data_IF_143056074967
#
_entry.id   IF_143056074967
#
_cell.length_a   1.000
_cell.length_b   1.000
_cell.length_c   1.000
_cell.angle_alpha   90.00
_cell.angle_beta   90.00
_cell.angle_gamma   90.00
#
_symmetry.space_group_name_H-M   'P 1'
#
loop_
_entity.id
_entity.type
_entity.pdbx_description
1 polymer ?
#
# COMPACT_ATOMS: atom_id res chain seq x y z
N UNK A 1 8.85 -64.15 110.91
CA UNK A 1 8.50 -63.69 109.83
C UNK A 1 9.83 -63.78 108.86
N UNK A 2 9.52 -63.47 107.06
CA UNK A 2 10.61 -63.11 106.69
C UNK A 2 11.91 -64.22 106.04
N UNK A 3 11.12 -64.67 105.31
CA UNK A 3 12.43 -65.83 103.93
C UNK A 3 11.16 -66.41 102.48
N UNK A 4 10.25 -66.16 102.90
CA UNK A 4 9.17 -66.72 101.96
C UNK A 4 9.36 -65.19 100.90
N UNK A 5 8.94 -64.29 101.15
CA UNK A 5 8.97 -63.15 101.05
C UNK A 5 9.92 -62.53 99.98
N UNK A 6 11.11 -63.08 100.31
CA UNK A 6 12.61 -62.32 100.02
C UNK A 6 12.59 -63.17 98.62
N UNK A 7 12.37 -64.49 98.72
CA UNK A 7 12.47 -65.42 97.03
C UNK A 7 11.72 -64.75 95.83
N UNK A 8 10.14 -64.55 96.40
CA UNK A 8 9.43 -63.66 95.34
C UNK A 8 9.59 -62.47 94.82
N UNK A 9 10.17 -61.60 95.87
CA UNK A 9 10.51 -60.48 95.34
C UNK A 9 12.01 -60.44 94.79
N UNK A 10 12.85 -61.36 94.98
CA UNK A 10 13.97 -61.37 93.98
C UNK A 10 13.93 -61.89 92.56
N UNK A 11 12.81 -62.62 92.78
CA UNK A 11 12.31 -63.43 90.94
C UNK A 11 11.59 -62.26 90.22
N UNK A 12 11.19 -61.62 91.11
CA UNK A 12 9.99 -60.60 90.38
C UNK A 12 11.23 -59.66 90.36
N UNK A 13 12.00 -58.81 90.64
CA UNK A 13 13.30 -58.01 90.09
C UNK A 13 14.16 -58.32 88.66
N UNK A 14 14.13 -59.76 89.31
CA UNK A 14 15.42 -60.21 88.06
C UNK A 14 14.83 -60.38 86.75
N UNK A 15 13.53 -61.30 86.81
CA UNK A 15 12.38 -60.57 85.65
C UNK A 15 11.87 -59.52 85.32
N UNK A 16 11.87 -58.55 86.22
CA UNK A 16 11.74 -57.55 85.42
C UNK A 16 13.10 -56.53 84.74
N UNK A 17 13.84 -56.93 85.60
CA UNK A 17 15.40 -56.69 84.72
C UNK A 17 15.73 -57.19 83.66
N UNK A 18 15.14 -58.08 83.15
CA UNK A 18 15.44 -59.26 82.17
C UNK A 18 14.33 -58.63 81.29
N UNK A 19 12.96 -57.93 81.48
CA UNK A 19 12.13 -57.61 80.77
C UNK A 19 12.76 -55.82 80.09
N UNK A 20 13.21 -55.05 81.03
CA UNK A 20 14.35 -54.15 80.56
C UNK A 20 15.04 -54.18 79.81
N UNK A 21 16.00 -55.51 80.02
CA UNK A 21 17.23 -55.32 79.00
C UNK A 21 16.48 -56.10 78.08
N UNK A 22 15.52 -56.88 77.63
CA UNK A 22 15.29 -56.95 76.46
C UNK A 22 14.74 -55.77 75.77
N UNK A 23 13.62 -54.93 76.53
CA UNK A 23 12.92 -53.47 75.78
C UNK A 23 14.37 -52.50 75.26
N UNK A 24 15.65 -53.04 75.87
CA UNK A 24 16.73 -51.94 75.93
C UNK A 24 17.12 -52.22 74.66
N UNK A 25 17.48 -53.52 74.64
CA UNK A 25 18.02 -54.28 73.63
C UNK A 25 17.29 -54.08 72.11
N UNK A 26 16.20 -54.55 72.33
CA UNK A 26 15.10 -54.02 71.04
C UNK A 26 15.28 -52.83 70.86
N UNK A 27 15.18 -51.32 71.42
CA UNK A 27 15.46 -50.09 71.21
C UNK A 27 16.63 -49.96 70.48
N UNK A 28 18.04 -50.97 70.55
CA UNK A 28 19.42 -50.59 70.53
C UNK A 28 19.02 -50.70 69.26
N UNK A 29 18.55 -52.15 69.20
CA UNK A 29 18.51 -52.81 67.65
C UNK A 29 17.58 -51.81 66.29
N UNK A 30 16.42 -51.01 67.17
CA UNK A 30 15.47 -50.48 66.60
C UNK A 30 16.22 -48.99 66.08
N UNK A 31 17.41 -48.34 67.26
CA UNK A 31 18.31 -47.60 66.92
C UNK A 31 19.32 -47.04 65.63
N UNK A 32 19.53 -48.39 65.84
CA UNK A 32 20.94 -48.95 64.81
C UNK A 32 20.33 -48.77 63.33
N UNK A 33 18.84 -49.66 63.59
CA UNK A 33 18.52 -49.57 62.15
C UNK A 33 17.79 -48.43 61.35
N UNK A 34 17.32 -47.56 62.52
CA UNK A 34 17.14 -46.05 61.90
C UNK A 34 19.05 -45.33 61.69
N UNK A 35 19.84 -45.57 61.99
CA UNK A 35 21.14 -44.87 62.00
C UNK A 35 22.05 -45.45 60.45
N UNK A 36 21.13 -46.73 60.66
CA UNK A 36 21.59 -47.34 58.90
C UNK A 36 20.59 -46.66 57.60
N UNK A 37 19.57 -46.65 58.41
CA UNK A 37 18.31 -45.86 57.34
C UNK A 37 18.59 -44.53 56.52
N UNK A 38 19.13 -43.74 58.01
CA UNK A 38 19.71 -42.53 57.80
C UNK A 38 21.03 -42.46 56.95
N UNK A 39 21.98 -43.25 57.33
CA UNK A 39 22.82 -43.25 56.48
C UNK A 39 22.60 -43.44 54.59
N UNK A 40 21.87 -44.39 54.28
CA UNK A 40 21.37 -44.92 52.99
C UNK A 40 20.54 -43.82 52.56
N UNK A 41 19.65 -43.00 53.05
CA UNK A 41 19.30 -41.64 52.62
C UNK A 41 20.34 -40.64 52.66
N UNK A 42 21.22 -40.22 53.54
CA UNK A 42 22.68 -39.89 53.11
C UNK A 42 22.78 -39.86 51.81
N UNK A 43 23.54 -41.13 51.38
CA UNK A 43 24.12 -41.41 50.02
C UNK A 43 23.60 -41.40 49.19
N UNK A 44 21.97 -41.49 48.84
CA UNK A 44 21.20 -41.27 47.80
C UNK A 44 21.21 -39.88 48.04
N UNK A 45 20.61 -38.45 48.80
CA UNK A 45 20.80 -37.54 48.69
C UNK A 45 22.15 -36.76 47.79
N UNK A 46 23.26 -37.44 48.00
CA UNK A 46 24.56 -37.35 47.82
C UNK A 46 24.54 -37.43 46.60
N UNK A 47 24.11 -38.56 46.50
CA UNK A 47 23.77 -38.97 44.74
C UNK A 47 23.34 -37.98 43.78
N UNK A 48 22.21 -37.57 44.18
CA UNK A 48 21.28 -36.94 43.64
C UNK A 48 21.50 -35.57 43.27
N UNK A 49 22.48 -34.76 44.50
CA UNK A 49 23.05 -33.40 44.39
C UNK A 49 23.93 -33.81 43.17
N UNK A 50 25.09 -34.45 43.40
CA UNK A 50 25.86 -34.85 42.18
C UNK A 50 25.46 -35.34 40.80
N UNK A 51 24.49 -35.54 40.93
CA UNK A 51 23.58 -35.67 39.65
C UNK A 51 23.09 -34.52 39.30
N UNK A 52 22.24 -33.63 39.81
CA UNK A 52 21.89 -32.04 39.61
C UNK A 52 22.99 -31.24 39.90
N UNK A 53 24.19 -30.85 40.23
CA UNK A 53 25.28 -30.64 40.05
C UNK A 53 26.14 -30.85 38.73
N UNK A 54 25.94 -31.92 37.97
CA UNK A 54 26.72 -32.07 36.70
C UNK A 54 26.14 -31.23 35.52
N UNK A 55 24.53 -31.70 35.84
CA UNK A 55 23.19 -31.32 35.42
C UNK A 55 23.70 -29.90 34.90
N UNK A 56 23.71 -29.11 36.07
CA UNK A 56 23.99 -27.42 36.23
C UNK A 56 25.38 -27.22 35.40
N UNK A 57 26.44 -27.53 35.81
CA UNK A 57 27.40 -27.25 34.75
C UNK A 57 27.55 -27.67 33.48
N UNK A 58 26.74 -28.59 33.26
CA UNK A 58 26.64 -29.01 31.69
C UNK A 58 25.24 -28.07 31.12
N UNK A 59 24.85 -27.29 31.47
CA UNK A 59 23.81 -26.42 31.20
C UNK A 59 24.63 -25.28 31.10
N UNK A 60 25.41 -24.69 32.34
CA UNK A 60 26.29 -23.39 32.22
C UNK A 60 27.24 -23.78 30.44
N UNK A 61 27.77 -24.41 30.33
CA UNK A 61 28.58 -24.86 29.46
C UNK A 61 28.12 -24.41 28.07
N UNK A 62 26.61 -24.70 27.94
CA UNK A 62 25.76 -24.64 27.22
C UNK A 62 25.39 -23.07 26.88
N UNK A 63 25.25 -22.59 28.10
CA UNK A 63 24.67 -21.11 27.87
C UNK A 63 25.86 -20.17 27.65
N UNK A 64 27.28 -20.71 27.78
CA UNK A 64 28.73 -19.88 27.60
C UNK A 64 28.89 -20.18 26.18
N UNK A 65 28.39 -21.44 25.33
CA UNK A 65 28.75 -21.89 23.93
C UNK A 65 27.30 -20.24 22.92
N UNK A 66 26.02 -20.16 23.73
CA UNK A 66 25.21 -20.10 23.05
C UNK A 66 25.81 -18.49 23.26
N UNK A 67 26.45 -18.13 24.42
CA UNK A 67 27.13 -16.44 24.64
C UNK A 67 28.27 -15.92 23.72
N UNK A 68 28.77 -17.28 23.33
CA UNK A 68 30.04 -17.14 22.19
C UNK A 68 29.12 -17.19 20.55
N UNK A 69 28.59 -17.63 20.71
CA UNK A 69 27.21 -17.63 19.21
C UNK A 69 26.92 -16.63 18.67
N UNK A 70 25.86 -15.85 20.01
CA UNK A 70 25.30 -14.44 19.90
C UNK A 70 26.35 -13.55 19.99
N UNK A 71 27.84 -13.59 20.38
CA UNK A 71 28.70 -12.80 20.11
C UNK A 71 29.19 -12.72 18.65
N UNK A 72 29.48 -13.89 18.19
CA UNK A 72 29.85 -13.70 16.73
C UNK A 72 28.89 -13.66 15.87
N UNK A 73 27.56 -13.82 16.47
CA UNK A 73 26.53 -13.64 15.42
C UNK A 73 26.50 -11.69 15.21
N UNK A 74 26.49 -10.83 16.71
CA UNK A 74 26.67 -9.49 16.48
C UNK A 74 27.99 -9.10 15.40
N UNK A 75 28.94 -9.51 15.64
CA UNK A 75 30.66 -9.20 14.88
C UNK A 75 29.46 -9.24 12.95
N UNK A 76 29.07 -10.44 12.88
CA UNK A 76 28.40 -10.89 11.44
C UNK A 76 27.53 -9.75 11.36
N UNK A 77 26.25 -9.18 12.02
CA UNK A 77 25.17 -8.46 11.66
C UNK A 77 25.51 -7.08 11.83
N UNK A 78 27.08 -6.55 12.33
CA UNK A 78 27.70 -5.02 12.31
C UNK A 78 28.15 -5.04 10.98
N UNK A 79 29.36 -6.23 10.67
CA UNK A 79 30.06 -6.42 9.59
C UNK A 79 28.73 -5.87 8.33
N UNK A 80 27.59 -6.98 8.22
CA UNK A 80 26.77 -7.13 7.12
C UNK A 80 25.69 -5.35 7.36
N UNK A 81 25.97 -4.92 8.60
CA UNK A 81 25.16 -3.59 8.40
C UNK A 81 26.23 -2.65 7.71
N UNK A 82 27.37 -2.56 8.12
CA UNK A 82 28.06 -1.30 7.61
C UNK A 82 28.71 -1.77 6.09
N UNK A 83 28.63 -2.85 5.47
CA UNK A 83 28.28 -3.38 4.53
C UNK A 83 27.50 -2.76 3.16
N UNK A 84 26.15 -3.13 4.22
CA UNK A 84 25.16 -2.55 3.58
C UNK A 84 24.81 -0.90 3.60
N UNK A 85 25.46 -0.32 4.19
CA UNK A 85 25.53 1.24 4.66
C UNK A 85 26.53 1.89 3.81
N UNK A 86 27.60 0.75 3.16
CA UNK A 86 28.77 1.45 2.18
C UNK A 86 28.06 1.37 0.56
N UNK A 87 27.22 -0.22 0.69
CA UNK A 87 26.89 -0.29 -0.58
C UNK A 87 25.39 0.85 -1.16
N UNK A 88 24.70 1.38 0.18
CA UNK A 88 23.45 2.54 0.11
C UNK A 88 24.28 3.67 -0.26
N UNK A 89 25.43 4.02 0.69
CA UNK A 89 26.60 5.11 -0.35
C UNK A 89 26.92 5.44 -1.35
N UNK A 90 27.35 3.65 -1.95
CA UNK A 90 27.57 3.89 -3.36
C UNK A 90 26.67 4.47 -4.16
N UNK A 91 25.44 3.30 -3.99
CA UNK A 91 24.02 4.08 -4.82
C UNK A 91 23.69 4.96 -4.53
N UNK A 92 23.78 5.85 -3.46
CA UNK A 92 23.57 7.37 -3.56
C UNK A 92 24.21 7.86 -4.32
N UNK A 93 25.78 7.70 -4.20
CA UNK A 93 26.69 8.65 -5.28
C UNK A 93 26.14 8.41 -6.92
N UNK A 94 25.88 6.54 -6.79
CA UNK A 94 25.64 6.68 -8.40
C UNK A 94 24.26 7.14 -8.60
N UNK A 95 23.10 7.62 -8.09
CA UNK A 95 22.20 7.85 -8.29
C UNK A 95 22.58 9.29 -8.48
N UNK A 96 23.56 10.14 -7.64
CA UNK A 96 23.47 11.52 -7.72
C UNK A 96 24.36 12.03 -8.89
N UNK A 97 25.34 11.06 -9.61
CA UNK A 97 25.93 11.71 -10.71
C UNK A 97 25.03 10.69 -11.63
N UNK A 98 24.13 9.95 -11.95
CA UNK A 98 23.20 9.77 -12.87
C UNK A 98 22.16 10.55 -13.37
N UNK A 99 21.63 11.68 -12.96
CA UNK A 99 20.84 12.56 -13.33
C UNK A 99 21.32 13.45 -14.46
N UNK A 100 23.09 13.58 -14.76
CA UNK A 100 23.41 14.53 -15.48
C UNK A 100 24.45 13.69 -16.37
N UNK A 101 23.65 13.13 -17.63
CA UNK A 101 24.41 12.69 -18.62
C UNK A 101 23.33 12.75 -19.67
N UNK A 102 21.64 12.79 -19.10
CA UNK A 102 20.82 13.27 -20.63
C UNK A 102 20.48 14.69 -21.23
N UNK A 103 21.13 15.09 -21.91
CA UNK A 103 21.22 16.62 -22.15
C UNK A 103 18.88 16.02 -22.38
N UNK A 104 18.37 17.22 -21.52
CA UNK A 104 17.44 16.94 -22.01
C UNK A 104 16.73 18.09 -23.06
N UNK A 105 17.85 18.69 -22.86
CA UNK A 105 17.20 19.37 -24.11
C UNK A 105 17.20 19.01 -25.74
N UNK A 106 18.24 18.18 -25.50
CA UNK A 106 18.59 17.32 -26.62
C UNK A 106 17.05 15.93 -27.18
N UNK A 107 16.60 15.76 -26.16
CA UNK A 107 15.83 14.86 -25.97
C UNK A 107 14.74 15.14 -27.62
N UNK A 108 14.91 16.23 -28.10
CA UNK A 108 13.79 16.99 -29.01
C UNK A 108 13.92 15.57 -30.44
N UNK A 109 12.23 15.08 -30.58
CA UNK A 109 12.13 14.65 -31.97
C UNK A 109 11.44 15.62 -32.98
N UNK A 110 11.88 15.27 -34.31
CA UNK A 110 11.42 16.26 -35.21
C UNK A 110 9.95 15.66 -35.83
N UNK A 111 9.08 17.00 -36.14
CA UNK A 111 8.08 16.33 -35.61
C UNK A 111 7.34 16.30 -37.54
N UNK A 112 6.01 17.06 -38.06
CA UNK A 112 5.69 16.75 -39.37
C UNK A 112 6.16 17.95 -39.53
N UNK A 113 5.94 17.77 -41.07
CA UNK A 113 6.83 18.93 -42.21
C UNK A 113 4.93 19.81 -42.84
N UNK A 114 5.68 21.63 -42.84
CA UNK A 114 4.80 22.36 -43.19
C UNK A 114 3.14 22.02 -44.27
N UNK A 115 3.18 21.01 -44.35
CA UNK A 115 2.01 20.57 -45.39
C UNK A 115 1.00 19.91 -44.30
N UNK A 116 1.16 19.57 -43.15
CA UNK A 116 -0.04 19.48 -42.37
C UNK A 116 -0.43 20.63 -41.33
N UNK A 117 -0.78 21.74 -41.60
CA UNK A 117 -0.83 22.86 -40.53
C UNK A 117 -2.74 22.91 -40.04
N UNK A 118 -2.41 22.93 -38.93
CA UNK A 118 -4.10 23.08 -38.55
C UNK A 118 -4.55 24.32 -38.90
N UNK A 119 -4.91 24.83 -39.77
CA UNK A 119 -5.63 25.99 -39.88
C UNK A 119 -6.98 26.09 -39.65
N UNK A 120 -7.63 27.35 -38.98
CA UNK A 120 -8.94 27.65 -38.94
C UNK A 120 -10.09 26.64 -40.03
N UNK A 121 -9.82 26.90 -41.05
CA UNK A 121 -10.33 26.50 -42.11
C UNK A 121 -10.66 25.29 -42.49
N UNK A 122 -9.27 24.42 -41.73
CA UNK A 122 -9.38 23.02 -41.72
C UNK A 122 -10.30 22.93 -40.87
N UNK A 123 -11.11 23.35 -39.72
CA UNK A 123 -11.69 22.65 -38.56
C UNK A 123 -13.25 22.52 -39.37
N UNK A 124 -13.73 21.31 -39.73
CA UNK A 124 -14.43 20.87 -40.20
C UNK A 124 -15.87 20.50 -39.11
N UNK A 125 -15.20 20.44 -37.85
CA UNK A 125 -16.15 20.16 -36.71
C UNK A 125 -16.16 22.00 -35.74
N UNK A 126 -17.17 22.77 -35.63
CA UNK A 126 -17.30 23.87 -34.98
C UNK A 126 -17.75 23.35 -33.52
N UNK A 127 -18.13 22.29 -33.35
CA UNK A 127 -18.43 21.93 -31.87
C UNK A 127 -17.22 21.18 -31.71
N UNK A 128 -16.96 21.81 -30.36
CA UNK A 128 -15.33 21.45 -29.70
C UNK A 128 -15.46 19.63 -29.17
N UNK A 129 -16.66 19.29 -28.60
CA UNK A 129 -16.33 18.20 -28.27
C UNK A 129 -16.64 17.09 -29.93
N UNK A 130 -17.69 17.59 -30.69
CA UNK A 130 -17.31 16.70 -31.34
C UNK A 130 -15.67 16.87 -32.72
N UNK A 131 -15.19 17.55 -32.36
CA UNK A 131 -13.59 17.81 -32.63
C UNK A 131 -12.72 17.03 -31.72
N UNK A 132 -12.81 17.31 -30.63
CA UNK A 132 -12.38 16.18 -29.84
C UNK A 132 -12.53 14.43 -30.08
N UNK A 133 -13.86 13.94 -30.29
CA UNK A 133 -14.26 13.02 -30.56
C UNK A 133 -13.25 12.29 -31.65
N UNK A 134 -13.90 13.11 -32.72
CA UNK A 134 -12.85 12.82 -34.17
C UNK A 134 -11.35 12.69 -33.49
N UNK A 135 -10.60 13.68 -33.01
CA UNK A 135 -9.10 13.37 -32.37
C UNK A 135 -8.81 12.05 -31.63
N UNK A 136 -9.81 11.54 -30.69
CA UNK A 136 -9.89 10.29 -29.77
C UNK A 136 -10.10 9.28 -30.97
N UNK A 137 -10.97 9.66 -31.55
CA UNK A 137 -11.10 8.07 -32.78
C UNK A 137 -9.77 7.97 -33.29
N UNK A 138 -8.97 9.39 -34.12
CA UNK A 138 -8.07 8.92 -34.70
C UNK A 138 -7.24 8.55 -33.94
N UNK A 139 -6.91 8.65 -32.39
CA UNK A 139 -6.07 8.35 -31.80
C UNK A 139 -6.39 6.53 -31.37
N UNK A 140 -7.49 6.33 -30.71
CA UNK A 140 -8.00 4.74 -30.71
C UNK A 140 -7.30 3.86 -32.11
N UNK A 141 -7.01 4.32 -33.86
CA UNK A 141 -6.94 3.87 -34.29
C UNK A 141 -5.28 3.75 -34.99
N UNK A 142 -4.29 4.37 -33.81
CA UNK A 142 -2.85 4.50 -34.01
C UNK A 142 -2.55 3.91 -32.63
N UNK A 143 -1.58 2.49 -33.33
CA UNK A 143 -0.93 1.15 -32.79
C UNK A 143 -0.47 1.18 -31.94
N UNK A 144 0.51 2.71 -31.57
CA UNK A 144 1.64 2.97 -30.49
C UNK A 144 0.63 3.88 -29.39
N UNK A 145 -0.54 3.88 -29.62
CA UNK A 145 -1.59 5.08 -27.96
C UNK A 145 -2.31 3.84 -27.89
N UNK A 146 -1.95 2.92 -26.26
CA UNK A 146 -2.43 1.99 -25.90
C UNK A 146 -3.60 2.56 -24.87
N UNK A 147 -3.56 3.62 -24.57
CA UNK A 147 -4.81 4.00 -23.64
C UNK A 147 -5.12 5.59 -23.75
N UNK A 148 -5.81 5.61 -25.36
CA UNK A 148 -5.88 7.13 -26.00
C UNK A 148 -6.90 7.69 -25.11
N UNK A 149 -7.77 7.45 -23.96
CA UNK A 149 -8.60 7.85 -23.12
C UNK A 149 -8.23 8.10 -21.91
N UNK A 150 -6.73 8.44 -21.89
CA UNK A 150 -5.90 8.71 -21.14
C UNK A 150 -5.55 10.07 -20.81
N UNK A 151 -5.98 10.22 -19.39
CA UNK A 151 -6.00 12.29 -19.06
C UNK A 151 -5.12 12.28 -17.88
N UNK A 152 -4.26 13.15 -17.84
CA UNK A 152 -3.73 14.12 -16.98
C UNK A 152 -5.09 14.65 -16.18
N UNK A 153 -5.37 14.64 -15.06
CA UNK A 153 -6.58 15.48 -14.26
C UNK A 153 -5.48 16.50 -13.16
N UNK A 154 -5.98 17.67 -13.08
CA UNK A 154 -5.42 18.75 -12.49
C UNK A 154 -6.37 19.29 -11.40
N UNK A 155 -6.37 19.46 -9.95
CA UNK A 155 -7.54 19.82 -9.36
C UNK A 155 -6.53 20.70 -8.27
N UNK A 156 -7.13 21.77 -7.57
CA UNK A 156 -6.59 22.83 -6.73
C UNK A 156 -7.73 22.22 -5.40
N UNK A 157 -6.54 22.29 -4.39
CA UNK A 157 -6.79 21.98 -2.97
C UNK A 157 -7.37 23.63 -2.24
N UNK A 158 -8.14 23.10 -1.25
CA UNK A 158 -8.48 24.60 -0.42
C UNK A 158 -7.74 25.34 -0.11
N UNK A 159 -6.42 25.40 -0.04
CA UNK A 159 -5.28 26.20 0.20
C UNK A 159 -4.96 26.64 -1.46
N UNK A 160 -5.36 26.68 -2.00
CA UNK A 160 -4.99 27.10 -3.40
C UNK A 160 -3.45 26.05 -4.21
N UNK A 161 -3.46 25.05 -3.80
CA UNK A 161 -2.24 24.56 -4.16
C UNK A 161 -2.42 22.75 -5.15
N UNK A 162 -2.05 23.15 -6.29
CA UNK A 162 -2.65 22.02 -7.71
C UNK A 162 -1.99 20.98 -6.79
N UNK A 163 -2.59 19.68 -7.59
CA UNK A 163 -2.45 18.45 -7.73
C UNK A 163 -2.92 17.41 -9.21
N UNK A 164 -1.63 16.67 -9.65
CA UNK A 164 -2.47 16.49 -10.96
C UNK A 164 -2.49 14.69 -10.63
N UNK A 165 -3.04 13.93 -11.22
CA UNK A 165 -3.20 12.21 -11.63
C UNK A 165 -3.47 11.95 -13.01
N UNK A 166 -3.15 11.21 -13.73
CA UNK A 166 -3.77 10.28 -14.41
C UNK A 166 -4.83 9.45 -13.76
N UNK A 167 -6.13 9.61 -14.61
CA UNK A 167 -7.46 8.74 -15.11
C UNK A 167 -7.85 8.36 -16.54
N UNK A 168 -8.93 7.62 -16.60
CA UNK A 168 -9.48 7.47 -17.88
C UNK A 168 -10.80 8.11 -17.83
N UNK A 169 -10.89 8.69 -18.90
CA UNK A 169 -12.15 9.27 -19.56
C UNK A 169 -13.47 8.02 -20.00
N UNK A 170 -14.30 7.79 -19.08
CA UNK A 170 -15.26 7.28 -19.53
C UNK A 170 -16.23 7.11 -20.53
N UNK A 171 -16.71 8.39 -20.42
CA UNK A 171 -17.61 9.06 -22.16
C UNK A 171 -17.06 10.83 -22.38
N UNK A 172 -17.74 10.89 -23.29
CA UNK A 172 -17.48 12.46 -24.04
C UNK A 172 -18.76 12.59 -24.89
N UNK A 173 -20.01 13.41 -24.33
CA UNK A 173 -21.08 13.55 -24.65
C UNK A 173 -21.33 15.35 -24.65
N UNK A 174 -22.38 15.69 -25.22
CA UNK A 174 -22.93 17.26 -25.28
C UNK A 174 -23.12 17.77 -23.93
N UNK A 175 -22.43 16.97 -22.76
CA UNK A 175 -22.79 17.62 -21.65
C UNK A 175 -21.34 17.80 -20.86
N UNK A 176 -20.26 16.75 -21.38
CA UNK A 176 -19.27 17.00 -21.23
C UNK A 176 -18.31 15.62 -20.86
N UNK A 177 -17.70 15.67 -20.33
CA UNK A 177 -16.17 14.71 -19.85
C UNK A 177 -16.64 13.99 -18.71
N UNK A 178 -17.23 12.84 -18.73
CA UNK A 178 -16.99 11.71 -17.08
C UNK A 178 -16.05 11.05 -17.44
N UNK A 179 -15.79 11.34 -16.00
CA UNK A 179 -14.60 10.05 -15.00
C UNK A 179 -15.33 9.48 -13.67
N UNK A 180 -14.42 8.68 -13.38
CA UNK A 180 -15.25 7.84 -11.89
C UNK A 180 -13.87 7.54 -11.07
N UNK A 181 -14.09 8.00 -9.73
CA UNK A 181 -13.20 7.52 -9.00
C UNK A 181 -13.78 7.62 -7.11
N UNK A 182 -13.17 7.32 -6.44
CA UNK A 182 -13.29 7.16 -5.23
C UNK A 182 -13.87 8.57 -4.30
N UNK A 183 -14.78 8.67 -4.01
CA UNK A 183 -15.40 10.03 -3.26
C UNK A 183 -14.43 10.37 -2.23
N UNK A 184 -13.55 9.76 -1.78
CA UNK A 184 -12.80 9.89 -0.57
C UNK A 184 -11.80 9.78 -0.55
N UNK A 185 -11.17 10.17 -1.85
CA UNK A 185 -9.86 10.11 -1.71
C UNK A 185 -9.41 12.38 -2.32
N UNK A 186 -8.09 12.23 -2.49
CA UNK A 186 -7.71 13.66 -2.51
C UNK A 186 -8.24 14.16 -3.82
N UNK A 187 -8.29 14.04 -4.70
CA UNK A 187 -8.65 14.68 -5.98
C UNK A 187 -10.34 14.89 -5.76
N UNK A 188 -10.84 14.15 -4.74
CA UNK A 188 -12.16 13.94 -4.63
C UNK A 188 -12.66 15.21 -3.66
N UNK A 189 -11.90 15.16 -2.75
CA UNK A 189 -11.99 16.50 -1.39
C UNK A 189 -11.75 17.68 -2.32
N UNK A 190 -10.28 17.63 -2.90
CA UNK A 190 -9.87 18.98 -3.84
C UNK A 190 -11.32 19.40 -4.41
N UNK A 191 -11.73 18.49 -5.39
CA UNK A 191 -12.93 19.55 -5.91
C UNK A 191 -14.31 19.60 -5.60
N UNK A 192 -14.60 18.95 -4.34
CA UNK A 192 -15.46 19.33 -3.20
C UNK A 192 -15.52 21.05 -2.98
N UNK A 193 -14.56 21.28 -2.71
CA UNK A 193 -14.27 22.84 -2.21
C UNK A 193 -14.05 23.50 -3.40
N UNK A 194 -13.24 22.51 -4.55
CA UNK A 194 -12.77 23.59 -5.55
C UNK A 194 -13.24 23.17 -6.92
N UNK A 195 -15.02 23.20 -7.56
CA UNK A 195 -14.75 22.29 -8.72
C UNK A 195 -14.43 22.58 -10.10
N UNK A 196 -13.30 23.94 -9.93
CA UNK A 196 -12.29 23.90 -10.92
C UNK A 196 -11.13 23.04 -11.20
N UNK A 197 -11.28 22.27 -12.54
CA UNK A 197 -10.02 21.81 -12.62
C UNK A 197 -10.07 21.68 -14.54
N UNK A 198 -8.78 20.89 -14.68
CA UNK A 198 -7.80 20.83 -15.89
C UNK A 198 -7.75 19.70 -16.33
N UNK A 199 -8.27 19.31 -17.43
CA UNK A 199 -7.34 17.60 -17.76
C UNK A 199 -6.77 17.66 -18.88
N UNK A 200 -5.62 17.56 -19.16
CA UNK A 200 -4.83 17.19 -20.57
C UNK A 200 -4.65 15.84 -21.07
N UNK A 201 -4.94 15.62 -22.61
CA UNK A 201 -4.76 14.63 -23.37
C UNK A 201 -2.85 14.59 -24.44
N UNK A 202 -2.29 13.50 -24.39
CA UNK A 202 -1.07 13.50 -25.07
C UNK A 202 -0.96 12.15 -25.71
N UNK A 203 -1.46 12.64 -26.91
CA UNK A 203 -1.18 11.60 -27.54
C UNK A 203 0.24 11.48 -28.93
N UNK A 204 1.62 10.82 -28.21
CA UNK A 204 2.77 11.17 -28.60
C UNK A 204 2.80 10.76 -29.44
N UNK A 205 2.66 9.94 -30.32
CA UNK A 205 1.95 9.48 -31.77
C UNK A 205 1.85 9.92 -32.75
N UNK A 206 0.57 11.10 -32.60
CA UNK A 206 0.40 11.76 -33.24
C UNK A 206 0.86 13.15 -33.19
N UNK A 207 1.74 13.56 -31.97
CA UNK A 207 1.86 14.78 -31.71
C UNK A 207 0.63 16.09 -31.44
N UNK A 208 -0.12 14.98 -30.74
CA UNK A 208 -1.14 15.82 -30.66
C UNK A 208 -1.62 16.14 -28.73
N UNK A 209 -2.09 17.33 -28.59
CA UNK A 209 -2.67 17.62 -27.29
C UNK A 209 -4.23 18.28 -26.89
N UNK A 210 -4.81 17.64 -26.16
CA UNK A 210 -6.18 18.78 -25.86
C UNK A 210 -5.54 18.79 -24.17
N UNK A 211 -6.35 20.10 -24.30
CA UNK A 211 -6.23 20.63 -22.75
C UNK A 211 -8.06 20.85 -22.56
N UNK A 212 -8.84 20.60 -21.26
CA UNK A 212 -10.04 21.35 -21.21
C UNK A 212 -10.06 21.58 -20.04
N UNK A 213 -10.58 22.87 -19.92
CA UNK A 213 -10.62 23.78 -18.62
C UNK A 213 -12.26 23.58 -18.12
N UNK A 214 -12.53 23.17 -17.09
CA UNK A 214 -14.48 23.51 -16.56
C UNK A 214 -14.38 22.89 -15.37
N UNK A 215 -15.86 22.76 -14.88
CA UNK A 215 -16.35 22.81 -13.51
C UNK A 215 -16.69 21.46 -13.53
N UNK A 216 -16.78 20.59 -12.38
CA UNK A 216 -16.82 19.18 -12.08
C UNK A 216 -18.04 19.02 -11.32
N UNK A 217 -19.08 18.12 -11.58
CA UNK A 217 -20.38 17.86 -11.02
C UNK A 217 -20.73 16.52 -10.57
N UNK A 218 -20.50 15.92 -9.59
CA UNK A 218 -21.13 14.64 -9.27
C UNK A 218 -22.43 13.98 -10.26
N UNK A 219 -22.05 12.65 -10.66
CA UNK A 219 -23.05 12.13 -11.60
C UNK A 219 -24.30 11.56 -10.76
N UNK A 220 -25.63 11.30 -11.17
CA UNK A 220 -26.53 10.85 -10.39
C UNK A 220 -25.74 9.28 -9.65
N UNK A 221 -26.07 9.15 -8.49
CA UNK A 221 -26.29 7.73 -8.39
C UNK A 221 -26.15 6.45 -9.08
N UNK A 222 -27.70 6.39 -9.78
CA UNK A 222 -27.93 5.34 -10.59
C UNK A 222 -26.69 5.24 -11.56
N UNK A 223 -26.68 6.65 -12.43
CA UNK A 223 -25.39 6.52 -13.04
C UNK A 223 -24.29 6.17 -12.36
N UNK A 224 -23.63 5.43 -11.28
CA UNK A 224 -22.53 5.22 -11.08
C UNK A 224 -22.22 4.12 -10.68
N UNK A 225 -23.74 3.69 -9.95
CA UNK A 225 -24.11 2.23 -9.72
C UNK A 225 -24.25 1.22 -10.98
N UNK A 226 -24.90 1.97 -12.44
CA UNK A 226 -25.11 1.31 -13.06
C UNK A 226 -23.76 0.86 -13.77
N UNK A 227 -22.47 2.02 -13.61
CA UNK A 227 -21.23 1.83 -14.77
C UNK A 227 -20.50 1.19 -13.73
N UNK A 228 -20.33 1.28 -11.97
CA UNK A 228 -19.81 0.57 -11.32
C UNK A 228 -19.52 -0.97 -11.71
N UNK A 229 -21.25 -1.83 -11.71
CA UNK A 229 -21.14 -3.07 -11.93
C UNK A 229 -21.33 -4.02 -13.45
N UNK A 230 -21.00 -2.48 -14.39
CA UNK A 230 -20.88 -2.86 -15.85
C UNK A 230 -18.98 -3.03 -15.84
N UNK A 231 -17.90 -2.66 -14.66
CA UNK A 231 -17.00 -3.03 -14.45
C UNK A 231 -16.52 -4.46 -14.53
N UNK A 232 -15.68 -5.01 -14.70
CA UNK A 232 -14.96 -6.51 -14.63
C UNK A 232 -14.81 -6.57 -13.13
N UNK A 233 -15.55 -7.77 -12.45
CA UNK A 233 -15.94 -8.49 -10.84
C UNK A 233 -14.62 -7.70 -10.54
N UNK A 234 -13.35 -8.28 -10.82
CA UNK A 234 -11.67 -7.80 -9.86
C UNK A 234 -11.97 -6.68 -9.75
N UNK A 235 -12.28 -5.24 -10.61
CA UNK A 235 -12.00 -3.97 -10.66
C UNK A 235 -13.29 -3.28 -9.85
N UNK A 236 -14.80 -3.66 -9.55
CA UNK A 236 -15.54 -3.87 -8.37
C UNK A 236 -15.18 -4.32 -7.28
N UNK A 237 -14.07 -5.25 -6.93
CA UNK A 237 -13.50 -6.00 -6.07
C UNK A 237 -12.66 -5.05 -5.17
N UNK A 238 -11.28 -4.22 -6.39
CA UNK A 238 -10.25 -3.78 -6.17
C UNK A 238 -10.82 -2.27 -5.63
N UNK A 239 -11.86 -1.68 -5.97
CA UNK A 239 -12.19 -0.14 -5.41
C UNK A 239 -12.78 -0.65 -4.51
N UNK A 240 -13.30 -1.58 -3.67
CA UNK A 240 -14.05 -2.13 -2.27
C UNK A 240 -13.00 -1.98 -1.42
N UNK A 241 -11.85 -2.84 -1.66
CA UNK A 241 -10.58 -2.72 -1.38
C UNK A 241 -9.84 -1.99 -0.87
N UNK A 242 -9.72 -1.13 -1.79
CA UNK A 242 -8.75 0.21 -1.73
C UNK A 242 -9.58 1.90 -1.26
N UNK A 243 -8.89 1.79 0.12
CA UNK A 243 -9.12 3.18 0.87
C UNK A 243 -7.86 4.50 -0.06
N UNK A 244 -8.62 4.15 -1.49
CA UNK A 244 -7.61 5.58 -2.60
C UNK A 244 -7.23 6.66 -1.67
N UNK A 245 -6.08 6.90 -1.93
CA UNK A 245 -5.38 8.14 -1.46
C UNK A 245 -5.09 8.24 0.33
N UNK A 246 -5.55 7.35 1.10
CA UNK A 246 -5.00 7.02 2.72
C UNK A 246 -3.89 6.24 2.51
N UNK A 247 -3.32 6.55 4.40
CA UNK A 247 -2.55 5.68 4.25
C UNK A 247 -2.71 4.19 4.52
N UNK A 248 -1.68 3.53 4.21
CA UNK A 248 -2.26 2.03 4.46
C UNK A 248 -0.84 1.40 5.20
N UNK A 249 -0.71 0.09 6.04
CA UNK A 249 0.98 -0.36 6.65
C UNK A 249 1.23 -0.58 5.72
N UNK A 250 0.87 -1.57 4.71
CA UNK A 250 1.87 -1.98 3.07
C UNK A 250 1.13 -2.57 2.13
N UNK A 251 1.79 -2.80 1.02
CA UNK A 251 0.84 -3.42 -0.24
C UNK A 251 0.14 -4.53 0.17
N UNK A 252 0.68 -5.69 0.61
CA UNK A 252 0.00 -6.86 1.23
C UNK A 252 -1.15 -6.89 2.20
N UNK A 253 -1.20 -5.30 2.89
CA UNK A 253 -2.51 -5.51 3.35
C UNK A 253 -4.05 -4.99 2.46
N UNK A 254 -3.41 -4.51 1.20
CA UNK A 254 -4.22 -4.65 0.40
C UNK A 254 -4.86 -5.66 -0.59
N UNK A 255 -3.89 -6.74 -0.72
CA UNK A 255 -4.09 -8.43 -0.84
C UNK A 255 -5.10 -9.05 0.39
N UNK A 256 -4.71 -8.86 1.63
CA UNK A 256 -5.42 -9.65 2.60
C UNK A 256 -7.62 -8.50 2.87
N UNK A 257 -7.35 -7.55 2.45
CA UNK A 257 -8.65 -7.38 1.70
C UNK A 257 -9.34 -7.12 1.27
N UNK A 258 -8.63 -7.36 -0.16
CA UNK A 258 -9.32 -8.05 -1.20
C UNK A 258 -9.44 -9.56 -1.32
N UNK A 259 -8.84 -10.09 -0.85
CA UNK A 259 -9.15 -12.10 -0.24
C UNK A 259 -10.54 -11.83 0.58
N UNK A 260 -10.31 -11.10 1.81
CA UNK A 260 -11.73 -10.93 2.72
C UNK A 260 -12.71 -10.83 1.96
N UNK A 261 -12.78 -9.76 1.03
CA UNK A 261 -13.94 -9.22 0.28
C UNK A 261 -14.60 -10.45 -1.06
N UNK A 262 -13.45 -10.70 -1.53
CA UNK A 262 -13.63 -12.18 -2.34
C UNK A 262 -14.94 -13.48 -1.79
N UNK A 263 -14.20 -13.55 -0.36
CA UNK A 263 -14.79 -14.81 0.70
C UNK A 263 -15.64 -14.16 0.92
N UNK A 264 -16.24 -12.80 1.36
CA UNK A 264 -17.45 -12.86 1.61
C UNK A 264 -18.64 -12.14 0.74
N UNK A 265 -18.03 -12.18 -0.38
CA UNK A 265 -19.10 -11.46 -1.57
C UNK A 265 -19.52 -13.03 -2.62
N UNK A 266 -18.38 -14.31 -2.28
CA UNK A 266 -18.40 -15.59 -3.01
C UNK A 266 -18.15 -15.31 -4.38
N UNK A 267 -18.54 -16.49 -5.66
CA UNK A 267 -18.14 -16.23 -6.87
C UNK A 267 -19.55 -15.79 -7.68
N UNK A 268 -20.49 -15.70 -6.88
CA UNK A 268 -21.93 -15.31 -7.46
C UNK A 268 -22.42 -14.26 -7.00
N UNK A 269 -22.12 -13.58 -5.50
CA UNK A 269 -22.61 -12.30 -5.07
C UNK A 269 -22.44 -10.68 -6.01
N UNK A 270 -23.23 -10.15 -5.45
CA UNK A 270 -23.05 -8.77 -5.98
C UNK A 270 -22.12 -8.20 -4.92
N UNK A 271 -21.04 -7.58 -5.69
CA UNK A 271 -20.30 -6.90 -5.10
C UNK A 271 -20.76 -4.90 -4.74
N UNK A 272 -20.91 -4.98 -3.63
CA UNK A 272 -21.74 -3.61 -2.95
C UNK A 272 -20.63 -2.36 -3.62
N UNK A 273 -21.19 -0.85 -3.89
CA UNK A 273 -20.68 -0.23 -4.50
C UNK A 273 -19.92 0.66 -3.50
N UNK A 274 -18.86 0.97 -3.48
CA UNK A 274 -18.31 1.54 -2.12
C UNK A 274 -18.53 3.26 -2.01
N UNK A 275 -18.22 3.95 -1.78
CA UNK A 275 -18.60 5.66 -1.33
C UNK A 275 -17.37 6.02 -3.29
N UNK A 276 -17.49 5.90 -4.04
CA UNK A 276 -17.14 5.73 -5.80
C UNK A 276 -18.57 6.14 -6.16
N UNK A 277 -18.34 7.04 -7.43
CA UNK A 277 -18.93 7.35 -8.37
C UNK A 277 -18.16 8.50 -9.54
N UNK A 278 -19.14 8.81 -10.21
CA UNK A 278 -18.82 9.67 -11.66
C UNK A 278 -18.62 10.95 -10.90
N UNK A 279 -17.72 11.83 -11.80
CA UNK A 279 -17.24 13.21 -12.07
C UNK A 279 -18.15 13.83 -13.91
N UNK A 280 -18.65 14.92 -13.97
CA UNK A 280 -19.13 14.89 -15.18
C UNK A 280 -18.23 16.45 -15.24
N UNK A 281 -17.23 16.64 -15.75
CA UNK A 281 -16.64 17.94 -16.53
C UNK A 281 -17.50 18.73 -17.62
N UNK A 282 -18.50 19.68 -17.27
CA UNK A 282 -18.86 20.96 -17.79
C UNK A 282 -17.42 21.74 -18.20
N UNK A 283 -17.49 21.67 -19.53
CA UNK A 283 -16.10 22.79 -20.18
C UNK A 283 -16.19 23.95 -20.45
N UNK A 284 -15.60 24.61 -20.19
CA UNK A 284 -15.93 26.36 -20.51
C UNK A 284 -14.79 26.46 -21.39
N UNK A 285 -13.79 25.84 -21.75
CA UNK A 285 -12.79 26.21 -22.93
C UNK A 285 -12.00 24.69 -23.11
N UNK A 286 -11.83 24.63 -24.40
CA UNK A 286 -10.99 23.43 -25.23
C UNK A 286 -10.40 23.68 -26.24
N UNK A 287 -9.01 23.59 -26.00
CA UNK A 287 -7.66 23.94 -26.71
C UNK A 287 -7.14 22.22 -27.52
N UNK A 288 -6.74 22.79 -28.76
CA UNK A 288 -6.63 21.28 -29.37
C UNK A 288 -5.11 22.24 -30.06
N UNK A 289 -4.37 21.69 -29.67
CA UNK A 289 -3.07 21.68 -30.16
C UNK A 289 -2.05 20.54 -30.87
N UNK A 290 -1.27 20.48 -32.42
CA UNK A 290 -0.77 20.09 -33.09
C UNK A 290 1.07 20.39 -32.78
N UNK A 291 1.33 19.59 -32.63
CA UNK A 291 2.74 19.93 -32.91
C UNK A 291 3.27 19.65 -34.04
N UNK A 292 4.45 20.69 -34.85
CA UNK A 292 4.95 21.80 -35.61
C UNK A 292 6.76 21.74 -35.55
N UNK A 293 7.33 20.95 -36.59
CA UNK A 293 8.75 20.91 -36.34
C UNK A 293 9.53 22.19 -36.58
N UNK A 294 9.07 23.28 -37.07
CA UNK A 294 9.91 24.51 -36.60
C UNK A 294 9.47 25.27 -35.67
N UNK A 295 8.52 24.61 -34.36
CA UNK A 295 8.22 25.04 -33.34
C UNK A 295 6.96 26.15 -33.00
N UNK A 296 6.35 26.58 -34.21
CA UNK A 296 5.14 27.21 -34.77
C UNK A 296 3.88 26.00 -34.41
N UNK A 297 3.65 25.71 -33.41
CA UNK A 297 2.93 24.58 -33.31
C UNK A 297 1.32 25.49 -33.55
N UNK A 298 0.33 24.88 -33.54
CA UNK A 298 -0.89 25.17 -34.14
C UNK A 298 -1.37 24.82 -32.73
N UNK A 299 -2.55 26.14 -32.37
CA UNK A 299 -3.06 26.23 -30.70
C UNK A 299 -4.92 26.88 -31.26
N UNK A 300 -5.42 26.22 -31.16
CA UNK A 300 -7.06 26.81 -31.55
C UNK A 300 -7.61 26.24 -30.31
N UNK A 301 -8.29 27.34 -29.50
CA UNK A 301 -8.48 27.32 -28.23
C UNK A 301 -10.27 27.95 -28.36
N UNK A 302 -11.17 26.75 -28.36
CA UNK A 302 -12.62 26.63 -27.86
C UNK A 302 -13.01 27.50 -26.68
N UNK A 303 -13.79 28.51 -26.72
CA UNK A 303 -14.75 28.98 -25.37
C UNK A 303 -15.82 28.98 -25.38
N UNK A 304 -16.54 29.01 -24.27
CA UNK A 304 -17.92 29.69 -24.14
C UNK A 304 -17.73 31.11 -23.79
N UNK A 305 -18.66 32.35 -24.91
CA UNK A 305 -18.45 33.80 -24.68
C UNK A 305 -19.28 34.47 -25.46
N UNK A 306 -19.73 35.45 -25.29
CA UNK A 306 -20.46 36.21 -25.49
C UNK A 306 -19.89 37.62 -26.60
N UNK A 307 -18.53 37.13 -26.67
CA UNK A 307 -17.79 38.68 -27.72
C UNK A 307 -18.42 38.63 -29.19
N UNK A 308 -18.58 39.92 -29.69
CA UNK A 308 -18.69 39.57 -30.98
C UNK A 308 -17.61 38.99 -32.26
N UNK A 309 -18.28 37.88 -32.43
CA UNK A 309 -17.35 37.36 -33.86
C UNK A 309 -16.93 38.41 -35.14
N UNK A 310 -15.57 38.71 -34.92
CA UNK A 310 -15.20 39.35 -35.86
C UNK A 310 -14.62 38.32 -37.43
N UNK A 311 -14.36 37.55 -37.00
CA UNK A 311 -13.99 36.65 -38.27
C UNK A 311 -12.62 37.11 -38.71
N UNK A 312 -11.88 37.06 -37.94
CA UNK A 312 -10.29 37.94 -38.05
C UNK A 312 -9.12 37.04 -36.46
N UNK A 313 -9.63 37.29 -35.53
CA UNK A 313 -9.36 36.58 -34.52
C UNK A 313 -10.11 35.54 -33.37
N UNK A 314 -11.39 36.17 -34.09
CA UNK A 314 -12.96 35.48 -32.78
C UNK A 314 -13.39 34.97 -34.02
N UNK A 315 -13.89 33.62 -34.15
CA UNK A 315 -14.70 32.77 -35.29
C UNK A 315 -15.37 31.65 -34.38
N UNK A 316 -17.11 31.53 -35.32
CA UNK A 316 -18.26 31.33 -34.64
C UNK A 316 -18.23 29.35 -34.13
N UNK A 317 -18.30 29.54 -33.45
CA UNK A 317 -18.51 27.70 -33.23
C UNK A 317 -20.01 27.24 -33.30
N UNK A 318 -20.11 26.15 -32.86
CA UNK A 318 -21.61 25.81 -32.36
C UNK A 318 -21.63 25.70 -31.23
N UNK A 319 -22.89 25.82 -31.22
CA UNK A 319 -23.33 25.43 -29.74
C UNK A 319 -22.87 26.66 -29.06
N UNK A 320 -23.10 27.59 -29.10
CA UNK A 320 -22.93 28.83 -28.05
C UNK A 320 -21.29 29.34 -27.87
N UNK A 321 -20.21 28.05 -28.73
CA UNK A 321 -18.87 27.95 -28.68
C UNK A 321 -18.15 29.49 -29.81
N UNK A 322 -17.30 30.20 -29.38
CA UNK A 322 -16.25 30.77 -30.14
C UNK A 322 -15.01 29.80 -30.33
N UNK A 323 -14.31 30.41 -31.40
CA UNK A 323 -13.24 29.57 -31.49
C UNK A 323 -11.80 30.83 -32.18
N UNK A 324 -10.57 30.73 -31.42
CA UNK A 324 -9.65 31.54 -31.92
C UNK A 324 -8.03 30.62 -31.58
N UNK A 325 -7.35 31.15 -32.65
CA UNK A 325 -6.06 30.82 -32.59
C UNK A 325 -4.81 31.46 -31.55
N UNK A 326 -4.53 30.81 -31.02
CA UNK A 326 -3.26 31.29 -29.79
C UNK A 326 -1.83 31.15 -30.27
N UNK A 327 -0.69 32.15 -30.60
CA UNK A 327 0.68 31.63 -30.37
C UNK A 327 0.74 30.67 -29.94
N UNK A 328 1.84 29.71 -30.30
CA UNK A 328 2.36 28.65 -29.91
C UNK A 328 3.92 28.67 -28.29
#
# INVERSE_FOLDING_TARGET
MSNYDWDAHNRRTVLEGRQILERTSASIARSNQIAIESENTGTEILSELDTQREALIRTSERLDNANDGLFESRKILSFLNNFYLQLLMLKQFQIIRRMSSVDIASLRIKYKEKRDIFREESIDKKDPIDLFGKWLNEATKTEEILEPNAMCLATVSKDGFPSNRYVLLKSADQRGFTFFTNYASRKADDMEVNPNVAVAFYWLPLRRSVRIEGSVTKISHEESKSYFHSRPRASQIGALASPQSQLIPSREHIDIIEEEIKQKVGDSGVVPMPNWGGYLITPRAIEFWQGQTNRLHDRIRFRKSDEEVNDKLVHRGENGWVYERLAP
#
